data_IF_624745334027
#
_entry.id   IF_624745334027
#
_cell.length_a   1.000
_cell.length_b   1.000
_cell.length_c   1.000
_cell.angle_alpha   90.00
_cell.angle_beta   90.00
_cell.angle_gamma   90.00
#
_symmetry.space_group_name_H-M   'P 1'
#
loop_
_entity.id
_entity.type
_entity.pdbx_description
1 polymer ?
#
# COMPACT_ATOMS: atom_id res chain seq x y z
N UNK A 1 93.28 7.81 67.44
CA UNK A 1 92.12 8.31 67.60
C UNK A 1 91.37 8.49 66.06
N UNK A 2 90.69 7.24 65.60
CA UNK A 2 90.65 7.00 64.36
C UNK A 2 88.67 6.58 64.38
N UNK A 3 87.96 7.01 64.33
CA UNK A 3 86.36 6.48 63.97
C UNK A 3 86.31 6.08 62.73
N UNK A 4 85.61 4.98 63.06
CA UNK A 4 85.06 4.35 61.87
C UNK A 4 83.80 4.54 61.32
N UNK A 5 82.70 4.93 61.06
CA UNK A 5 81.78 5.08 60.45
C UNK A 5 81.48 4.19 58.94
N UNK A 6 80.19 3.30 59.25
CA UNK A 6 80.07 2.44 58.10
C UNK A 6 78.92 2.89 57.00
N UNK A 7 79.78 3.10 55.59
CA UNK A 7 78.71 3.82 54.27
C UNK A 7 78.44 2.41 53.71
N UNK A 8 77.18 2.14 53.40
CA UNK A 8 77.10 0.87 52.76
C UNK A 8 75.36 0.40 52.74
N UNK A 9 74.46 1.38 52.80
CA UNK A 9 72.86 1.29 52.58
C UNK A 9 72.22 2.08 52.30
N UNK A 10 72.52 3.58 51.29
CA UNK A 10 72.01 4.01 50.80
C UNK A 10 71.98 3.88 49.23
N UNK A 11 72.73 3.65 48.60
CA UNK A 11 72.72 3.31 47.23
C UNK A 11 71.82 2.07 46.32
N UNK A 12 71.29 1.16 47.30
CA UNK A 12 70.45 0.12 46.67
C UNK A 12 69.21 0.73 46.59
N UNK A 13 68.76 1.00 47.84
CA UNK A 13 67.24 1.84 48.58
C UNK A 13 67.15 2.69 46.80
N UNK A 14 67.59 3.86 46.60
CA UNK A 14 67.29 4.65 45.40
C UNK A 14 67.42 4.13 44.01
N UNK A 15 67.79 3.23 43.75
CA UNK A 15 68.02 2.55 42.64
C UNK A 15 66.77 1.78 42.44
N UNK A 16 66.38 0.78 43.35
CA UNK A 16 64.68 0.42 43.69
C UNK A 16 63.89 0.91 43.18
N UNK A 17 63.72 2.24 43.92
CA UNK A 17 62.83 3.45 43.93
C UNK A 17 62.12 3.52 43.10
N UNK A 18 63.55 3.55 42.13
CA UNK A 18 63.90 4.55 40.48
C UNK A 18 62.89 3.23 39.41
N UNK A 19 63.23 2.08 39.78
CA UNK A 19 62.56 0.87 39.09
C UNK A 19 61.00 0.96 39.29
N UNK A 20 60.66 0.99 40.05
CA UNK A 20 59.40 0.88 40.73
C UNK A 20 58.53 2.20 40.16
N UNK A 21 59.09 3.23 40.26
CA UNK A 21 58.56 4.35 39.59
C UNK A 21 58.40 4.46 38.02
N UNK A 22 59.32 3.81 37.56
CA UNK A 22 59.12 3.59 35.49
C UNK A 22 58.34 2.69 35.51
N UNK A 23 58.39 1.73 36.33
CA UNK A 23 57.45 0.57 36.07
C UNK A 23 56.06 1.02 36.42
N UNK A 24 55.50 1.80 37.02
CA UNK A 24 54.05 2.29 37.28
C UNK A 24 53.75 3.30 36.08
N UNK A 25 55.08 4.19 35.94
CA UNK A 25 54.60 5.00 34.92
C UNK A 25 54.66 4.26 33.44
N UNK A 26 54.71 2.94 33.27
CA UNK A 26 54.77 2.02 32.37
C UNK A 26 53.50 1.83 32.17
N UNK A 27 53.19 1.21 33.65
CA UNK A 27 52.02 0.51 33.32
C UNK A 27 50.54 1.44 33.35
N UNK A 28 50.74 3.07 33.95
CA UNK A 28 49.56 3.66 33.35
C UNK A 28 50.03 4.04 32.41
N UNK A 29 50.65 4.55 31.84
CA UNK A 29 50.95 4.71 30.21
C UNK A 29 50.07 3.64 29.34
N UNK A 30 50.69 2.33 29.41
CA UNK A 30 49.96 1.38 29.05
C UNK A 30 48.73 0.75 28.91
N UNK A 31 48.42 1.36 30.34
CA UNK A 31 46.71 0.93 31.00
C UNK A 31 46.28 2.24 30.17
N UNK A 32 46.51 3.17 29.97
CA UNK A 32 45.69 4.76 29.06
C UNK A 32 45.92 4.56 27.75
N UNK A 33 46.73 3.90 27.49
CA UNK A 33 47.26 3.57 26.03
C UNK A 33 46.34 2.51 25.27
N UNK A 34 46.16 0.92 26.27
CA UNK A 34 45.50 0.02 25.63
C UNK A 34 43.63 -0.29 26.39
N UNK A 35 43.85 0.64 27.47
CA UNK A 35 41.95 1.28 27.78
C UNK A 35 42.04 2.92 27.24
N UNK A 36 41.48 2.73 26.31
CA UNK A 36 40.55 3.74 26.03
C UNK A 36 39.33 3.41 26.37
N UNK A 37 38.81 3.25 27.78
CA UNK A 37 37.75 3.28 28.13
C UNK A 37 36.41 4.00 26.87
N UNK A 38 36.08 3.12 25.99
CA UNK A 38 34.64 3.63 25.22
C UNK A 38 33.53 3.66 26.79
N UNK A 39 33.82 5.16 27.06
CA UNK A 39 32.82 5.65 28.43
C UNK A 39 31.38 5.07 28.39
N UNK A 40 31.29 3.73 28.83
CA UNK A 40 30.28 3.33 29.18
C UNK A 40 28.58 4.13 28.97
N UNK A 41 28.82 5.22 29.93
CA UNK A 41 27.69 6.40 28.85
C UNK A 41 27.45 6.33 27.11
N UNK A 42 28.25 5.73 26.71
CA UNK A 42 28.53 7.08 25.32
C UNK A 42 28.03 5.25 24.43
N UNK A 43 28.57 3.93 24.74
CA UNK A 43 28.07 2.59 24.33
C UNK A 43 26.87 2.18 24.98
N UNK A 44 26.61 2.83 26.30
CA UNK A 44 24.40 2.59 26.42
C UNK A 44 23.61 3.69 25.78
N UNK A 45 24.82 4.82 25.57
CA UNK A 45 23.31 5.89 24.45
C UNK A 45 23.45 5.54 22.95
N UNK A 46 24.48 4.76 22.56
CA UNK A 46 24.48 3.95 21.59
C UNK A 46 23.67 2.85 21.10
N UNK A 47 23.64 2.20 22.37
CA UNK A 47 22.65 1.50 22.16
C UNK A 47 21.08 1.29 22.58
N UNK A 48 20.72 2.44 23.08
CA UNK A 48 19.34 3.12 23.17
C UNK A 48 19.36 3.31 21.94
N UNK A 49 20.14 4.07 21.26
CA UNK A 49 19.56 4.66 19.79
C UNK A 49 19.91 3.84 18.78
N UNK A 50 20.56 2.45 18.35
CA UNK A 50 20.13 1.68 17.63
C UNK A 50 19.07 0.91 17.82
N UNK A 51 18.44 0.79 18.63
CA UNK A 51 17.24 0.31 19.31
C UNK A 51 15.79 0.77 18.84
N UNK A 52 16.16 2.14 18.94
CA UNK A 52 14.90 2.85 18.41
C UNK A 52 15.01 3.14 16.95
N UNK A 53 16.16 3.30 16.59
CA UNK A 53 15.99 3.59 14.81
C UNK A 53 15.79 1.18 13.96
N UNK A 54 15.93 0.58 15.03
CA UNK A 54 15.62 -0.43 14.72
C UNK A 54 13.89 -0.70 14.98
N UNK A 55 13.59 -0.15 15.47
CA UNK A 55 11.65 0.16 16.21
C UNK A 55 10.93 0.90 15.09
N UNK A 56 11.48 2.32 14.59
CA UNK A 56 11.39 2.48 13.41
C UNK A 56 10.87 1.75 12.42
N UNK A 57 12.42 1.53 12.21
CA UNK A 57 12.97 0.36 10.94
C UNK A 57 11.81 -0.68 10.37
N UNK A 58 11.27 -1.23 11.56
CA UNK A 58 10.06 -2.52 11.62
C UNK A 58 9.03 -1.81 11.34
N UNK A 59 8.88 -0.51 12.34
CA UNK A 59 7.15 0.04 11.88
C UNK A 59 7.37 0.65 10.26
N UNK A 60 7.75 0.89 9.99
CA UNK A 60 7.57 2.21 7.94
C UNK A 60 8.71 0.46 7.64
N UNK A 61 9.08 -0.36 7.55
CA UNK A 61 8.82 -1.36 6.91
C UNK A 61 7.12 -2.19 6.83
N UNK A 62 6.88 -2.59 7.71
CA UNK A 62 5.63 -2.80 7.90
C UNK A 62 4.38 -1.84 6.63
N UNK A 63 4.74 -0.64 7.46
CA UNK A 63 3.74 -0.02 6.68
C UNK A 63 3.86 0.16 5.16
N UNK A 64 4.97 -0.26 4.80
CA UNK A 64 5.73 -0.11 3.02
C UNK A 64 4.88 -1.03 2.60
N UNK A 65 4.72 -2.09 3.25
CA UNK A 65 4.25 -3.05 2.62
C UNK A 65 2.85 -3.32 2.76
N UNK A 66 2.36 -2.41 3.45
CA UNK A 66 0.76 -2.96 3.97
C UNK A 66 0.17 -1.77 2.53
N UNK A 67 1.11 -0.95 2.18
CA UNK A 67 0.38 0.35 1.49
C UNK A 67 0.71 -0.37 -0.31
N UNK A 68 1.54 -0.86 -0.43
CA UNK A 68 1.48 -1.51 -1.56
C UNK A 68 0.63 -2.35 -1.94
N UNK A 69 0.53 -3.61 -1.09
CA UNK A 69 -0.58 -4.17 -0.85
C UNK A 69 -1.69 -3.38 -1.15
N UNK A 70 -2.16 -2.61 -0.27
CA UNK A 70 -3.68 -1.25 -0.60
C UNK A 70 -2.91 -1.24 -2.38
N UNK A 71 -2.03 -0.59 -2.52
CA UNK A 71 -2.06 0.17 -3.79
C UNK A 71 -2.45 -1.28 -5.11
N UNK A 72 -2.27 -1.99 -4.81
CA UNK A 72 -2.62 -3.33 -5.75
C UNK A 72 -4.20 -3.79 -5.74
N UNK A 73 -4.77 -3.45 -4.34
CA UNK A 73 -6.06 -3.41 -4.42
C UNK A 73 -7.17 -2.61 -4.39
N UNK A 74 -6.56 -1.21 -4.39
CA UNK A 74 -7.05 0.13 -4.98
C UNK A 74 -7.55 -0.03 -6.25
N UNK A 75 -9.28 0.10 -5.86
CA UNK A 75 -10.37 0.29 -6.83
C UNK A 75 -10.46 1.52 -8.31
N UNK A 76 -9.07 2.63 -8.34
CA UNK A 76 -9.01 3.69 -9.08
C UNK A 76 -7.86 3.50 -8.90
N UNK A 77 -7.14 4.53 -9.85
CA UNK A 77 -5.58 4.85 -10.09
C UNK A 77 -5.02 6.21 -9.74
N UNK A 78 -5.83 7.09 -8.92
CA UNK A 78 -5.61 7.87 -8.01
C UNK A 78 -5.47 7.71 -6.84
N UNK A 79 -6.51 6.34 -6.14
CA UNK A 79 -6.29 5.68 -4.62
C UNK A 79 -4.99 4.77 -4.99
N UNK A 80 -4.95 3.71 -5.58
CA UNK A 80 -3.39 3.08 -6.18
C UNK A 80 -2.48 3.64 -5.87
N UNK A 81 -2.24 5.03 -6.83
CA UNK A 81 -1.10 6.08 -6.94
C UNK A 81 -0.57 6.60 -5.32
N UNK A 82 -1.86 6.83 -4.40
CA UNK A 82 -1.82 7.60 -3.04
C UNK A 82 -0.92 6.64 -2.08
N UNK A 83 -1.67 5.31 -2.55
CA UNK A 83 -0.70 4.19 -1.59
C UNK A 83 0.16 3.77 -2.10
N UNK A 84 0.65 3.90 -3.73
CA UNK A 84 1.96 3.55 -3.94
C UNK A 84 3.06 4.66 -3.42
N UNK A 85 2.70 6.12 -3.75
CA UNK A 85 3.41 7.01 -2.91
C UNK A 85 3.68 6.83 -0.97
N UNK A 86 2.52 6.53 -0.31
CA UNK A 86 2.55 6.20 1.04
C UNK A 86 3.78 5.03 1.19
N UNK A 87 3.87 4.23 0.12
CA UNK A 87 4.59 2.68 0.23
C UNK A 87 6.18 3.42 0.39
N UNK A 88 6.28 4.25 -0.90
CA UNK A 88 7.18 4.42 -1.55
C UNK A 88 8.18 5.48 -0.35
N UNK A 89 7.46 6.20 0.23
CA UNK A 89 7.82 7.35 1.54
C UNK A 89 8.39 6.46 2.66
N UNK A 90 7.37 5.37 2.51
CA UNK A 90 7.97 4.86 4.47
C UNK A 90 8.82 3.83 3.99
N UNK A 91 9.43 3.22 2.74
CA UNK A 91 10.32 2.88 2.03
C UNK A 91 11.38 3.37 2.14
N UNK A 92 11.30 5.24 2.09
CA UNK A 92 12.71 5.92 2.13
C UNK A 92 13.13 6.13 3.48
N UNK A 93 12.35 6.31 4.82
CA UNK A 93 12.34 6.18 5.77
C UNK A 93 13.08 4.75 6.69
N UNK A 94 12.96 3.33 5.53
CA UNK A 94 14.03 2.46 6.01
C UNK A 94 15.01 2.99 5.66
N UNK A 95 15.46 3.21 4.50
CA UNK A 95 16.56 3.73 3.74
C UNK A 95 17.41 4.71 4.31
N UNK A 96 16.75 5.79 5.21
CA UNK A 96 17.05 6.74 5.73
C UNK A 96 17.92 6.11 7.38
N UNK A 97 16.71 5.39 7.96
CA UNK A 97 17.71 5.07 8.64
C UNK A 97 18.65 3.84 9.07
N UNK A 98 18.56 2.55 7.71
CA UNK A 98 19.39 1.67 7.75
C UNK A 98 20.56 2.21 7.58
N UNK A 99 21.02 3.73 6.47
CA UNK A 99 22.07 4.50 7.06
C UNK A 99 22.26 4.97 7.98
N UNK A 100 22.18 5.66 8.50
CA UNK A 100 22.29 6.06 10.32
C UNK A 100 22.75 4.41 11.46
N UNK A 101 22.41 3.98 10.84
CA UNK A 101 22.14 2.23 12.00
C UNK A 101 23.65 2.10 11.51
N UNK A 102 23.93 1.90 9.69
CA UNK A 102 25.51 1.49 9.74
C UNK A 102 26.46 2.76 10.07
N UNK A 103 26.41 3.89 10.38
CA UNK A 103 27.39 4.66 10.96
C UNK A 103 27.54 4.67 12.35
N UNK A 104 26.18 3.82 13.10
CA UNK A 104 26.70 3.55 14.50
C UNK A 104 27.04 2.35 14.42
N UNK A 105 27.10 1.25 13.97
CA UNK A 105 27.74 0.25 13.96
C UNK A 105 29.58 0.08 13.52
N UNK A 106 29.65 0.97 12.48
CA UNK A 106 30.56 1.18 12.29
C UNK A 106 31.40 2.02 13.04
N UNK A 107 30.60 2.68 13.66
CA UNK A 107 31.38 3.76 14.87
C UNK A 107 31.55 3.21 16.65
N UNK A 108 31.08 2.20 16.79
CA UNK A 108 31.03 1.21 17.73
C UNK A 108 30.33 -0.21 17.53
N UNK A 109 31.32 -1.07 16.80
CA UNK A 109 30.56 -2.73 16.13
C UNK A 109 30.67 -3.44 18.02
N UNK A 110 29.55 -3.85 18.12
CA UNK A 110 29.51 -5.16 18.77
C UNK A 110 29.04 -6.52 17.72
N UNK A 111 29.62 -7.52 18.42
CA UNK A 111 29.89 -8.59 18.17
C UNK A 111 28.60 -9.16 16.83
N UNK A 112 29.07 -9.29 15.83
CA UNK A 112 27.95 -10.28 14.67
C UNK A 112 26.72 -8.65 13.89
N UNK A 113 26.65 -8.11 14.66
CA UNK A 113 26.06 -6.38 13.94
C UNK A 113 26.34 -6.26 12.83
N UNK A 114 27.54 -6.24 12.19
CA UNK A 114 27.78 -5.89 10.72
C UNK A 114 27.79 -6.96 9.92
N UNK A 115 27.38 -7.98 10.40
CA UNK A 115 26.78 -9.50 9.02
C UNK A 115 25.89 -9.33 9.18
N UNK A 116 24.92 -9.10 10.48
CA UNK A 116 23.21 -9.06 10.32
C UNK A 116 22.78 -8.05 9.38
N UNK A 117 23.61 -6.62 9.62
CA UNK A 117 23.32 -4.99 8.51
C UNK A 117 23.86 -5.45 7.42
N UNK A 118 24.73 -6.35 6.83
CA UNK A 118 24.62 -6.86 5.26
C UNK A 118 23.86 -7.67 5.11
N UNK A 119 23.48 -8.33 5.73
CA UNK A 119 21.97 -9.33 5.34
C UNK A 119 20.60 -8.47 5.19
N UNK A 120 20.74 -7.90 6.46
CA UNK A 120 19.67 -6.79 6.22
C UNK A 120 19.18 -6.16 4.74
N UNK A 121 20.65 -5.39 4.38
CA UNK A 121 20.75 -4.45 3.06
C UNK A 121 20.61 -5.50 2.32
N UNK A 122 20.99 -6.76 1.83
CA UNK A 122 20.99 -7.61 0.69
C UNK A 122 19.11 -8.07 0.35
N UNK A 123 18.36 -8.31 1.44
CA UNK A 123 17.38 -8.42 1.68
C UNK A 123 16.40 -6.83 1.15
N UNK A 124 16.73 -5.93 1.59
CA UNK A 124 16.10 -5.14 1.87
C UNK A 124 16.09 -4.57 0.16
N UNK A 125 17.34 -4.52 -0.43
CA UNK A 125 17.91 -4.29 -2.02
C UNK A 125 16.88 -5.06 -2.70
N UNK A 126 16.99 -6.20 -2.35
CA UNK A 126 15.68 -7.17 -2.96
C UNK A 126 14.41 -6.82 -3.16
N UNK A 127 14.25 -7.31 -1.74
CA UNK A 127 12.85 -6.25 -1.51
C UNK A 127 12.25 -4.93 -2.29
N UNK A 128 13.24 -3.87 -2.18
CA UNK A 128 12.85 -2.54 -3.23
C UNK A 128 12.72 -2.85 -4.46
N UNK A 129 13.86 -3.72 -4.94
CA UNK A 129 13.36 -4.17 -6.54
C UNK A 129 12.28 -4.14 -7.16
N UNK A 130 11.75 -5.75 -6.21
CA UNK A 130 10.37 -6.49 -6.19
C UNK A 130 9.21 -5.09 -6.05
N UNK A 131 9.24 -4.56 -5.00
CA UNK A 131 8.52 -3.29 -4.53
C UNK A 131 8.51 -2.41 -6.18
N UNK A 132 9.21 -2.01 -6.18
CA UNK A 132 9.26 -0.72 -7.37
C UNK A 132 8.53 -1.63 -9.09
N UNK A 133 8.84 -2.74 -9.00
CA UNK A 133 7.88 -3.53 -10.14
C UNK A 133 6.34 -4.03 -9.78
N UNK A 134 6.29 -3.98 -8.05
CA UNK A 134 5.02 -4.59 -8.17
C UNK A 134 3.94 -3.43 -7.69
N UNK A 135 4.62 -2.05 -7.40
CA UNK A 135 4.23 -1.11 -7.96
C UNK A 135 3.51 -0.22 -8.94
N UNK A 136 4.69 -0.61 -9.70
CA UNK A 136 4.34 -0.10 -11.10
C UNK A 136 3.15 -0.84 -12.13
N UNK A 137 3.33 -2.24 -11.83
CA UNK A 137 2.26 -2.88 -12.28
C UNK A 137 1.05 -3.04 -11.47
N UNK A 138 0.58 -2.53 -10.33
CA UNK A 138 0.06 -2.16 -9.54
C UNK A 138 -0.86 -0.92 -9.89
N UNK A 139 -0.44 0.16 -10.53
CA UNK A 139 -1.38 1.17 -11.01
C UNK A 139 -1.22 0.71 -12.13
N UNK A 140 -0.53 -0.08 -13.28
CA UNK A 140 -0.95 -0.50 -14.41
C UNK A 140 -2.32 -1.53 -14.76
N UNK A 141 -2.19 -2.18 -13.91
CA UNK A 141 -3.48 -3.31 -13.45
C UNK A 141 -4.72 -2.81 -13.74
N UNK A 142 -4.99 -2.05 -14.40
CA UNK A 142 -6.55 -1.36 -14.58
C UNK A 142 -7.81 -2.56 -14.68
N UNK A 143 -7.67 -3.64 -15.48
CA UNK A 143 -8.26 -4.49 -16.02
C UNK A 143 -8.73 -5.46 -14.68
N UNK A 144 -7.80 -5.69 -13.97
CA UNK A 144 -8.14 -6.38 -12.86
C UNK A 144 -9.36 -5.54 -11.66
N UNK A 145 -9.15 -4.29 -11.91
CA UNK A 145 -9.69 -3.50 -10.95
C UNK A 145 -11.07 -2.69 -11.72
N UNK A 146 -11.27 -2.52 -13.00
CA UNK A 146 -12.16 -3.13 -13.51
C UNK A 146 -13.14 -4.19 -13.18
N UNK A 147 -12.47 -5.51 -13.28
CA UNK A 147 -12.59 -6.50 -13.54
C UNK A 147 -13.94 -6.46 -11.76
N UNK A 148 -13.09 -5.98 -10.42
CA UNK A 148 -13.42 -5.97 -9.57
C UNK A 148 -14.72 -4.83 -8.99
N UNK A 149 -14.54 -4.00 -10.03
CA UNK A 149 -15.28 -2.80 -9.73
C UNK A 149 -16.37 -3.29 -10.53
N UNK A 150 -16.75 -3.74 -11.32
CA UNK A 150 -17.99 -4.30 -12.07
C UNK A 150 -18.66 -5.35 -11.40
N UNK A 151 -17.54 -6.41 -10.54
CA UNK A 151 -18.18 -7.41 -9.84
C UNK A 151 -18.87 -7.42 -8.46
N UNK A 152 -18.11 -6.02 -8.03
CA UNK A 152 -18.44 -5.53 -6.31
C UNK A 152 -19.74 -4.64 -6.65
N UNK A 153 -19.21 -3.28 -7.20
CA UNK A 153 -20.56 -1.88 -6.91
C UNK A 153 -21.23 -2.32 -8.39
N UNK A 154 -20.57 -2.96 -9.94
CA UNK A 154 -21.56 -2.92 -10.83
C UNK A 154 -22.67 -4.07 -10.47
N UNK A 155 -22.12 -5.26 -9.79
CA UNK A 155 -23.25 -6.29 -9.25
C UNK A 155 -24.34 -5.38 -9.12
N UNK A 156 -23.98 -4.87 -7.64
CA UNK A 156 -24.85 -4.12 -6.21
C UNK A 156 -25.93 -3.16 -6.75
N UNK A 157 -25.38 -2.14 -7.76
CA UNK A 157 -26.06 -1.12 -8.31
C UNK A 157 -27.53 -2.04 -9.38
N UNK A 158 -26.96 -3.05 -10.10
CA UNK A 158 -27.76 -3.67 -10.50
C UNK A 158 -28.76 -4.48 -10.19
N UNK A 159 -28.49 -5.28 -9.09
CA UNK A 159 -29.55 -6.19 -7.80
C UNK A 159 -30.34 -4.62 -7.92
N UNK A 160 -29.93 -3.68 -7.07
CA UNK A 160 -30.75 -2.35 -6.99
C UNK A 160 -31.57 -2.22 -8.03
N UNK A 161 -31.19 -1.69 -8.96
CA UNK A 161 -32.38 -1.88 -10.27
C UNK A 161 -32.82 -2.81 -10.64
N UNK A 162 -32.99 -4.11 -10.69
CA UNK A 162 -33.76 -5.18 -10.69
C UNK A 162 -34.57 -5.08 -9.56
N UNK A 163 -34.28 -5.05 -8.45
CA UNK A 163 -35.19 -4.72 -7.09
C UNK A 163 -36.35 -3.79 -7.59
N UNK A 164 -35.74 -2.56 -7.80
CA UNK A 164 -36.81 -1.28 -7.45
C UNK A 164 -37.70 -1.16 -8.86
N UNK A 165 -37.47 -2.27 -10.21
CA UNK A 165 -38.11 -2.43 -11.10
C UNK A 165 -39.53 -3.13 -10.69
N UNK A 166 -38.97 -4.50 -10.17
CA UNK A 166 -40.17 -5.16 -9.57
C UNK A 166 -40.76 -4.73 -8.47
N UNK A 167 -40.34 -3.93 -7.75
CA UNK A 167 -41.38 -3.36 -6.56
C UNK A 167 -42.47 -2.32 -7.41
N UNK A 168 -41.74 -1.15 -8.57
CA UNK A 168 -42.70 -0.89 -9.29
C UNK A 168 -43.68 -2.04 -10.45
N UNK A 169 -43.23 -2.97 -10.60
CA UNK A 169 -44.89 -3.76 -11.31
C UNK A 169 -45.62 -4.60 -9.96
N UNK A 170 -45.53 -4.14 -8.78
CA UNK A 170 -46.40 -4.96 -7.99
C UNK A 170 -47.79 -4.40 -7.88
N UNK A 171 -48.19 -2.90 -7.65
CA UNK A 171 -49.33 -2.38 -7.87
C UNK A 171 -49.89 -1.79 -9.27
N UNK A 172 -49.80 -3.05 -10.50
CA UNK A 172 -50.10 -3.09 -11.32
C UNK A 172 -50.51 -4.85 -11.45
N UNK A 173 -50.14 -5.52 -11.23
CA UNK A 173 -50.86 -7.07 -10.90
C UNK A 173 -52.63 -7.11 -11.04
N UNK A 174 -53.01 -7.73 -11.97
CA UNK A 174 -54.22 -7.42 -12.53
C UNK A 174 -55.17 -6.11 -12.85
N UNK A 175 -53.96 -5.17 -13.38
CA UNK A 175 -54.44 -4.33 -14.07
C UNK A 175 -54.36 -4.35 -15.44
N UNK A 176 -55.38 -3.19 -15.96
CA UNK A 176 -55.35 -3.62 -17.56
C UNK A 176 -53.94 -3.14 -18.22
N UNK A 177 -53.07 -2.78 -17.63
CA UNK A 177 -51.86 -1.70 -17.73
C UNK A 177 -50.59 -3.12 -17.22
N UNK A 178 -50.70 -3.93 -16.86
CA UNK A 178 -49.84 -5.31 -16.07
C UNK A 178 -48.94 -5.90 -17.03
N UNK A 179 -49.53 -6.12 -18.38
CA UNK A 179 -48.81 -6.56 -19.64
C UNK A 179 -47.61 -5.28 -20.19
N UNK A 180 -48.28 -4.02 -20.16
CA UNK A 180 -47.28 -3.44 -20.67
C UNK A 180 -46.43 -2.73 -19.88
N UNK A 181 -46.59 -2.77 -18.45
CA UNK A 181 -45.47 -2.44 -17.29
C UNK A 181 -44.44 -3.44 -17.44
N UNK A 182 -45.01 -4.87 -17.42
CA UNK A 182 -44.31 -5.97 -17.59
C UNK A 182 -43.44 -5.61 -18.50
N UNK A 183 -43.66 -5.44 -19.53
CA UNK A 183 -43.19 -5.63 -21.11
C UNK A 183 -41.73 -4.09 -21.04
N UNK A 184 -41.90 -3.26 -20.30
CA UNK A 184 -41.22 -1.84 -20.22
C UNK A 184 -39.88 -2.35 -19.28
N UNK A 185 -40.88 -3.00 -17.55
CA UNK A 185 -39.47 -3.56 -16.89
C UNK A 185 -38.39 -4.61 -17.31
N UNK A 186 -39.09 -5.57 -18.42
CA UNK A 186 -38.26 -6.84 -18.78
C UNK A 186 -37.46 -5.79 -19.88
N UNK A 187 -37.72 -5.21 -20.75
CA UNK A 187 -36.96 -4.56 -21.51
C UNK A 187 -35.68 -3.52 -20.66
N UNK A 188 -35.82 -2.87 -19.84
CA UNK A 188 -35.07 -1.97 -19.18
C UNK A 188 -34.05 -2.85 -18.38
N UNK A 189 -34.42 -4.30 -17.74
CA UNK A 189 -33.30 -5.23 -16.85
C UNK A 189 -32.93 -5.49 -17.81
N UNK A 190 -33.42 -6.28 -18.99
CA UNK A 190 -32.58 -6.72 -19.91
C UNK A 190 -31.27 -6.17 -20.96
N UNK A 191 -31.66 -4.77 -20.91
CA UNK A 191 -30.71 -3.90 -21.27
C UNK A 191 -29.84 -3.44 -20.55
N UNK A 192 -30.24 -3.60 -19.14
CA UNK A 192 -29.17 -3.09 -18.13
C UNK A 192 -28.03 -4.44 -17.93
N UNK A 193 -28.70 -5.94 -18.20
CA UNK A 193 -27.87 -7.16 -18.20
C UNK A 193 -27.13 -6.89 -19.15
N UNK A 194 -27.34 -6.81 -20.38
CA UNK A 194 -26.44 -6.87 -21.53
C UNK A 194 -25.45 -5.97 -21.26
N UNK A 195 -25.41 -4.85 -20.96
CA UNK A 195 -24.19 -3.50 -20.44
C UNK A 195 -23.35 -4.73 -19.48
N UNK A 196 -23.78 -4.73 -18.24
CA UNK A 196 -23.29 -5.67 -17.17
C UNK A 196 -22.44 -6.88 -17.94
N UNK A 197 -23.05 -7.68 -18.36
CA UNK A 197 -22.55 -9.10 -19.34
C UNK A 197 -21.40 -8.77 -20.17
N UNK A 198 -21.22 -6.86 -20.77
CA UNK A 198 -20.46 -6.58 -22.14
C UNK A 198 -19.23 -6.03 -21.58
N UNK A 199 -19.34 -6.01 -19.79
CA UNK A 199 -18.09 -5.46 -19.29
C UNK A 199 -16.98 -6.55 -19.44
N UNK A 200 -17.22 -7.64 -19.47
CA UNK A 200 -16.24 -8.57 -19.19
C UNK A 200 -15.53 -9.21 -20.47
N UNK A 201 -16.36 -8.81 -21.67
CA UNK A 201 -16.16 -8.73 -22.92
C UNK A 201 -14.78 -7.42 -23.01
N UNK A 202 -15.66 -5.95 -22.96
CA UNK A 202 -14.30 -5.03 -23.00
C UNK A 202 -13.28 -4.94 -22.28
N UNK A 203 -13.39 -5.40 -20.88
CA UNK A 203 -12.16 -5.79 -20.02
C UNK A 203 -11.31 -6.83 -20.84
N UNK A 204 -11.48 -7.77 -21.50
CA UNK A 204 -11.04 -8.56 -22.03
C UNK A 204 -10.30 -8.59 -23.53
N UNK A 205 -10.80 -7.05 -24.23
CA UNK A 205 -10.11 -6.91 -25.51
C UNK A 205 -9.45 -5.77 -25.48
N UNK A 206 -8.16 -6.18 -26.32
CA UNK A 206 -6.93 -5.76 -26.08
C UNK A 206 -6.82 -4.41 -27.45
N UNK A 207 -7.91 -4.56 -28.73
CA UNK A 207 -8.23 -4.07 -29.70
C UNK A 207 -9.17 -2.60 -29.50
N UNK A 208 -8.39 -1.52 -29.37
CA UNK A 208 -9.26 -0.27 -29.03
C UNK A 208 -10.17 -0.41 -30.26
N UNK A 209 -10.56 -0.40 -31.51
CA UNK A 209 -11.66 -0.98 -32.76
C UNK A 209 -12.62 -1.76 -32.03
N UNK A 210 -12.58 -2.74 -31.49
CA UNK A 210 -13.18 -3.85 -30.70
C UNK A 210 -13.83 -3.07 -29.78
N UNK A 211 -12.78 -2.32 -28.80
CA UNK A 211 -13.74 -1.84 -27.20
C UNK A 211 -14.47 -0.71 -28.15
N UNK A 212 -14.51 0.01 -29.15
CA UNK A 212 -15.50 0.80 -29.42
C UNK A 212 -16.74 0.39 -29.89
N UNK A 213 -16.39 -0.75 -30.54
CA UNK A 213 -17.60 -2.24 -31.11
C UNK A 213 -18.32 -2.05 -30.16
N UNK A 214 -18.08 -2.68 -28.67
CA UNK A 214 -18.40 -2.88 -27.44
C UNK A 214 -19.29 -1.52 -26.66
N UNK A 215 -18.61 -0.54 -27.18
CA UNK A 215 -19.35 0.47 -26.17
C UNK A 215 -20.30 1.14 -27.01
N UNK A 216 -20.36 1.23 -28.64
CA UNK A 216 -21.36 1.26 -29.04
C UNK A 216 -22.61 0.54 -28.88
N UNK A 217 -22.32 -1.19 -28.31
CA UNK A 217 -23.42 -1.84 -28.04
C UNK A 217 -23.61 -1.83 -26.91
N UNK A 218 -23.03 -1.18 -25.84
CA UNK A 218 -23.50 -0.60 -24.11
C UNK A 218 -24.39 0.40 -25.08
N UNK A 219 -24.05 1.54 -25.07
CA UNK A 219 -24.96 2.69 -25.56
C UNK A 219 -25.96 2.73 -26.52
N UNK A 220 -26.20 1.79 -27.15
CA UNK A 220 -27.33 1.02 -27.69
C UNK A 220 -28.44 0.41 -26.67
N UNK A 221 -28.25 -0.49 -25.42
CA UNK A 221 -28.57 -0.77 -24.64
C UNK A 221 -29.11 0.44 -23.69
N UNK A 222 -27.81 0.97 -23.14
CA UNK A 222 -28.16 2.31 -22.17
C UNK A 222 -29.35 3.26 -22.75
N UNK A 223 -29.38 3.41 -24.12
CA UNK A 223 -30.66 3.74 -24.69
C UNK A 223 -32.27 3.08 -24.69
N UNK A 224 -32.27 2.22 -24.64
CA UNK A 224 -32.88 0.71 -24.94
C UNK A 224 -33.73 1.31 -22.78
N UNK A 225 -32.47 0.98 -22.36
CA UNK A 225 -33.30 1.27 -20.77
C UNK A 225 -33.81 2.32 -20.97
N UNK A 226 -33.14 3.86 -20.68
CA UNK A 226 -33.48 5.06 -20.66
C UNK A 226 -34.53 4.91 -21.31
N UNK A 227 -35.31 5.03 -22.09
CA UNK A 227 -36.56 4.82 -23.19
C UNK A 227 -37.79 4.16 -22.36
N UNK A 228 -37.24 3.12 -21.97
CA UNK A 228 -38.21 1.97 -21.01
C UNK A 228 -38.43 2.91 -19.97
N UNK A 229 -37.57 3.18 -19.07
CA UNK A 229 -37.93 4.23 -18.33
C UNK A 229 -38.82 5.33 -17.95
N UNK A 230 -38.83 6.03 -19.16
CA UNK A 230 -39.41 7.16 -19.78
C UNK A 230 -40.76 6.78 -20.10
N UNK A 231 -41.47 5.75 -20.67
CA UNK A 231 -41.96 5.38 -21.09
C UNK A 231 -42.75 4.42 -19.90
N UNK A 232 -42.10 3.73 -18.88
CA UNK A 232 -42.80 3.46 -17.51
C UNK A 232 -42.88 4.95 -16.76
N UNK A 233 -42.51 6.18 -16.90
CA UNK A 233 -42.51 7.20 -16.26
C UNK A 233 -44.54 8.18 -16.62
N UNK A 234 -44.89 7.63 -17.67
CA UNK A 234 -45.73 8.07 -18.23
C UNK A 234 -47.04 7.39 -17.95
N UNK A 235 -47.00 5.68 -17.89
CA UNK A 235 -47.90 4.85 -17.32
C UNK A 235 -47.90 4.81 -15.56
N UNK A 236 -47.08 4.85 -15.07
CA UNK A 236 -46.79 4.89 -13.61
C UNK A 236 -48.17 5.86 -12.88
N UNK A 237 -48.76 5.94 -11.87
CA UNK A 237 -49.28 6.84 -11.06
C UNK A 237 -48.71 7.30 -9.78
N UNK A 238 -49.07 8.15 -9.26
CA UNK A 238 -48.16 8.61 -8.23
C UNK A 238 -48.04 7.82 -6.92
N UNK A 239 -49.01 6.71 -7.15
CA UNK A 239 -48.41 5.85 -5.99
C UNK A 239 -47.18 4.88 -6.41
N UNK A 240 -46.45 4.63 -7.85
CA UNK A 240 -45.45 3.92 -8.25
C UNK A 240 -44.49 4.95 -8.41
N UNK A 241 -44.59 6.17 -8.39
CA UNK A 241 -43.40 7.35 -8.91
C UNK A 241 -42.38 7.55 -8.14
N UNK A 242 -42.07 7.22 -6.66
CA UNK A 242 -41.16 7.44 -5.96
C UNK A 242 -40.23 5.81 -6.43
N UNK A 243 -40.80 4.80 -6.09
CA UNK A 243 -40.48 3.69 -6.98
C UNK A 243 -39.59 3.71 -7.96
N UNK A 244 -40.28 4.09 -8.76
CA UNK A 244 -39.34 4.51 -10.16
C UNK A 244 -38.25 5.25 -10.20
N UNK A 245 -38.36 6.27 -9.41
CA UNK A 245 -37.53 7.32 -9.25
C UNK A 245 -36.08 7.01 -8.32
N UNK A 246 -36.19 5.79 -7.26
CA UNK A 246 -35.13 5.08 -7.14
C UNK A 246 -34.78 3.85 -8.03
N UNK A 247 -35.72 3.47 -9.19
CA UNK A 247 -35.29 2.67 -10.52
C UNK A 247 -34.19 3.39 -11.45
N UNK A 248 -34.62 4.68 -11.75
CA UNK A 248 -33.99 5.84 -12.41
C UNK A 248 -32.38 5.66 -11.61
N UNK A 249 -32.56 5.86 -10.18
CA UNK A 249 -30.97 6.63 -9.78
C UNK A 249 -30.38 5.20 -9.23
N UNK A 250 -30.96 4.05 -9.22
CA UNK A 250 -30.11 2.61 -9.55
C UNK A 250 -29.37 2.76 -10.64
N UNK A 251 -30.21 3.05 -11.70
CA UNK A 251 -29.96 2.78 -13.33
C UNK A 251 -28.54 3.89 -13.53
N UNK A 252 -28.45 5.17 -12.79
CA UNK A 252 -27.92 6.14 -13.17
C UNK A 252 -26.40 5.69 -12.26
N UNK A 253 -26.36 5.14 -11.16
CA UNK A 253 -25.17 4.63 -10.32
C UNK A 253 -24.57 3.45 -10.86
N UNK A 254 -25.11 2.50 -11.60
CA UNK A 254 -24.43 1.27 -12.43
C UNK A 254 -23.91 1.83 -13.49
N UNK A 255 -24.84 3.20 -14.27
CA UNK A 255 -23.84 3.72 -15.97
C UNK A 255 -22.92 4.58 -15.22
N UNK A 256 -22.40 5.13 -13.77
CA UNK A 256 -21.38 5.67 -13.72
C UNK A 256 -20.14 4.57 -13.32
N UNK A 257 -20.89 3.57 -12.60
CA UNK A 257 -19.54 2.29 -12.80
C UNK A 257 -19.75 1.69 -13.87
N UNK A 258 -20.36 1.71 -14.78
CA UNK A 258 -19.82 1.38 -15.96
C UNK A 258 -18.76 2.67 -16.54
N UNK A 259 -19.03 3.93 -16.89
CA UNK A 259 -18.13 4.65 -17.44
C UNK A 259 -16.53 4.56 -16.50
N UNK A 260 -16.70 4.09 -15.42
CA UNK A 260 -15.87 4.21 -14.93
C UNK A 260 -14.32 2.33 -15.48
N UNK A 261 -15.37 1.25 -15.13
CA UNK A 261 -15.06 0.00 -15.93
C UNK A 261 -14.52 0.15 -17.17
N UNK A 262 -15.13 1.32 -18.14
CA UNK A 262 -14.30 1.38 -19.54
C UNK A 262 -13.34 2.28 -19.66
N UNK A 263 -12.94 3.40 -18.38
CA UNK A 263 -11.97 4.06 -18.24
C UNK A 263 -10.72 3.07 -18.30
N UNK A 264 -11.26 2.54 -17.10
CA UNK A 264 -9.83 1.49 -16.53
C UNK A 264 -9.44 0.64 -17.72
N UNK A 265 -10.38 -0.28 -17.70
CA UNK A 265 -9.92 -1.19 -19.48
C UNK A 265 -9.61 -0.52 -20.47
N UNK A 266 -9.45 0.55 -21.23
CA UNK A 266 -9.04 1.22 -22.20
C UNK A 266 -7.42 1.65 -21.63
N UNK A 267 -7.39 1.97 -20.41
CA UNK A 267 -6.14 2.28 -19.86
C UNK A 267 -5.06 0.97 -19.53
N UNK A 268 -5.64 -0.36 -19.84
CA UNK A 268 -4.80 -1.31 -19.80
C UNK A 268 -4.07 -1.74 -21.10
N UNK A 269 -5.20 -1.18 -22.57
CA UNK A 269 -5.01 -1.42 -23.38
C UNK A 269 -4.01 -0.98 -24.69
N UNK A 270 -3.77 0.56 -23.90
CA UNK A 270 -3.21 2.02 -24.61
C UNK A 270 -1.54 1.89 -23.22
#
# INVERSE_FOLDING_TARGET
>A
MSVHFPEGKGRSAVLWGIGISMGLLLFIVISNYYNSPMRLEDTYKNIVKKREILSQMRVHLIKSVEMEKNAVMALTDEESQVFADQSLAASAVVEQNLKQLNSLIDAAPIQDERNLVIEFNNCWTELRKLDQVILEYAVQNTNLKAASLSREKGAEAMQRFEHALNEVRKPYSGTPNEGRVARLIFHAITAGLKIYNLHSLHIAEASDEKMNQIETQMETEENEASKSLDELAIIVGEKSRHTLLQAKTAFSEFMEVTAKVIKLSRQNSN
#
